data_IF_816436166911
#
_entry.id   IF_816436166911
#
_cell.length_a   1.000
_cell.length_b   1.000
_cell.length_c   1.000
_cell.angle_alpha   90.00
_cell.angle_beta   90.00
_cell.angle_gamma   90.00
#
_symmetry.space_group_name_H-M   'P 1'
#
loop_
_entity.id
_entity.type
_entity.pdbx_description
1 polymer ?
#
# COMPACT_ATOMS: atom_id res chain seq x y z
N UNK A 1 -16.78 20.48 90.03
CA UNK A 1 -17.85 20.54 88.98
C UNK A 1 -19.25 20.54 89.00
N UNK A 2 -19.43 21.58 88.31
CA UNK A 2 -21.12 21.61 88.46
C UNK A 2 -21.81 20.67 87.51
N UNK A 3 -23.17 20.04 87.85
CA UNK A 3 -23.60 19.25 87.17
C UNK A 3 -23.91 19.26 85.92
N UNK A 4 -24.23 20.74 85.53
CA UNK A 4 -24.42 21.48 83.82
C UNK A 4 -22.71 20.99 83.14
N UNK A 5 -21.92 21.46 84.07
CA UNK A 5 -19.99 21.59 83.23
C UNK A 5 -19.86 20.05 83.14
N UNK A 6 -20.34 19.05 83.84
CA UNK A 6 -20.31 17.64 83.20
C UNK A 6 -21.42 17.06 82.68
N UNK A 7 -22.54 17.76 82.08
CA UNK A 7 -23.39 17.64 81.71
C UNK A 7 -22.24 17.56 79.94
N UNK A 8 -21.92 18.59 79.61
CA UNK A 8 -21.30 19.57 78.36
C UNK A 8 -19.58 18.21 78.20
N UNK A 9 -19.06 18.08 78.69
CA UNK A 9 -17.90 16.97 78.75
C UNK A 9 -19.25 15.53 77.80
N UNK A 10 -19.64 15.28 78.92
CA UNK A 10 -19.97 14.32 78.20
C UNK A 10 -20.73 14.27 76.69
N UNK A 11 -21.04 15.13 76.38
CA UNK A 11 -21.72 15.64 74.93
C UNK A 11 -20.42 15.71 73.95
N UNK A 12 -19.68 16.23 74.48
CA UNK A 12 -18.12 15.92 73.55
C UNK A 12 -17.66 14.76 73.39
N UNK A 13 -17.44 14.17 74.89
CA UNK A 13 -17.23 13.05 74.32
C UNK A 13 -18.15 12.20 73.70
N UNK A 14 -19.31 12.44 73.88
CA UNK A 14 -19.79 11.46 72.72
C UNK A 14 -19.80 12.16 71.09
N UNK A 15 -19.60 12.94 71.11
CA UNK A 15 -18.80 13.44 69.09
C UNK A 15 -17.20 13.16 69.48
N UNK A 16 -16.92 12.81 70.39
CA UNK A 16 -15.23 12.15 70.50
C UNK A 16 -15.25 10.98 69.71
N UNK A 17 -16.39 9.71 70.50
CA UNK A 17 -16.76 8.78 70.08
C UNK A 17 -16.97 8.43 68.73
N UNK A 18 -18.17 9.42 68.08
CA UNK A 18 -18.74 9.59 66.79
C UNK A 18 -17.64 9.41 65.79
N UNK A 19 -16.56 10.49 66.01
CA UNK A 19 -15.07 10.14 65.11
C UNK A 19 -14.36 9.26 65.27
N UNK A 20 -13.72 8.70 66.50
CA UNK A 20 -12.91 7.53 66.77
C UNK A 20 -13.36 6.23 66.20
N UNK A 21 -14.92 5.83 66.15
CA UNK A 21 -15.56 5.01 65.32
C UNK A 21 -15.45 4.76 64.32
N UNK A 22 -15.73 5.78 63.52
CA UNK A 22 -15.21 6.68 62.11
C UNK A 22 -13.98 5.97 61.51
N UNK A 23 -13.14 6.20 62.53
CA UNK A 23 -11.59 6.26 62.25
C UNK A 23 -11.05 4.62 62.18
N UNK A 24 -11.51 4.34 63.20
CA UNK A 24 -11.50 2.44 63.70
C UNK A 24 -12.01 1.71 62.84
N UNK A 25 -13.23 1.91 62.17
CA UNK A 25 -13.64 0.88 61.25
C UNK A 25 -12.55 -0.12 60.48
N UNK A 26 -13.08 -1.38 60.83
CA UNK A 26 -12.31 -2.20 60.16
C UNK A 26 -12.43 -2.48 58.52
N UNK A 27 -13.12 -1.92 58.23
CA UNK A 27 -13.47 -1.35 56.59
C UNK A 27 -13.14 -0.81 55.86
N UNK A 28 -11.78 0.55 56.97
CA UNK A 28 -10.93 1.49 56.41
C UNK A 28 -10.18 0.86 55.26
N UNK A 29 -9.74 0.15 54.56
CA UNK A 29 -9.29 -0.21 53.80
C UNK A 29 -10.08 -0.86 52.27
N UNK A 30 -11.74 -0.76 52.54
CA UNK A 30 -12.52 -1.24 51.66
C UNK A 30 -12.84 0.53 50.53
N UNK A 31 -12.74 1.52 51.44
CA UNK A 31 -12.94 3.24 50.98
C UNK A 31 -11.55 3.23 49.76
N UNK A 32 -12.38 3.39 48.54
CA UNK A 32 -11.50 4.59 48.26
C UNK A 32 -10.72 5.30 48.06
N UNK A 33 -9.71 5.88 47.43
CA UNK A 33 -9.03 6.63 48.37
C UNK A 33 -9.44 8.11 48.23
N UNK A 34 -10.23 8.56 47.40
CA UNK A 34 -11.07 10.05 47.63
C UNK A 34 -12.16 10.13 48.83
N UNK A 35 -12.05 9.08 49.19
CA UNK A 35 -13.36 8.66 50.36
C UNK A 35 -12.68 8.60 51.87
N UNK A 36 -10.94 7.97 51.65
CA UNK A 36 -10.14 8.25 52.78
C UNK A 36 -9.99 9.40 52.92
N UNK A 37 -9.59 10.19 52.17
CA UNK A 37 -8.81 11.96 52.16
C UNK A 37 -10.36 12.62 53.21
N UNK A 38 -11.31 12.31 52.40
CA UNK A 38 -12.28 12.90 52.75
C UNK A 38 -12.98 12.85 54.64
N UNK A 39 -12.39 11.28 54.74
CA UNK A 39 -13.08 10.74 55.64
C UNK A 39 -12.06 11.50 56.47
N UNK A 40 -10.75 11.86 56.43
CA UNK A 40 -9.64 12.34 57.23
C UNK A 40 -9.81 13.83 57.39
N UNK A 41 -9.75 14.85 56.34
CA UNK A 41 -10.01 15.77 56.06
C UNK A 41 -11.46 15.85 57.54
N UNK A 42 -12.27 15.44 57.07
CA UNK A 42 -13.56 15.62 58.18
C UNK A 42 -12.79 15.55 59.58
N UNK A 43 -12.46 14.50 59.96
CA UNK A 43 -12.12 13.87 61.40
C UNK A 43 -10.92 14.96 62.01
N UNK A 44 -10.05 16.14 60.31
CA UNK A 44 -9.25 16.92 61.53
C UNK A 44 -9.87 18.21 61.48
N UNK A 45 -10.66 18.14 61.04
CA UNK A 45 -11.72 19.75 61.23
C UNK A 45 -12.50 19.52 62.52
N UNK A 46 -13.81 18.18 62.47
CA UNK A 46 -13.96 17.67 64.17
C UNK A 46 -12.84 17.83 65.12
N UNK A 47 -11.77 17.35 65.24
CA UNK A 47 -11.01 17.03 66.37
C UNK A 47 -9.85 18.90 66.49
N UNK A 48 -9.68 19.62 65.82
CA UNK A 48 -10.13 21.19 65.87
C UNK A 48 -11.34 21.75 66.87
N UNK A 49 -12.32 21.11 65.94
CA UNK A 49 -13.76 22.05 66.82
C UNK A 49 -13.93 21.16 68.26
N UNK A 50 -13.18 19.95 68.75
CA UNK A 50 -13.52 19.44 69.97
C UNK A 50 -12.31 19.52 70.69
N UNK A 51 -11.19 20.61 70.24
CA UNK A 51 -10.62 21.10 71.04
C UNK A 51 -10.68 22.13 71.51
N UNK A 52 -11.24 23.50 70.93
CA UNK A 52 -11.79 25.01 70.88
C UNK A 52 -12.94 24.50 71.78
N UNK A 53 -13.92 23.64 72.15
CA UNK A 53 -14.59 23.33 72.49
C UNK A 53 -14.27 22.69 74.00
N UNK A 54 -13.44 21.95 74.10
CA UNK A 54 -13.07 21.73 75.61
C UNK A 54 -11.91 23.08 76.18
N UNK A 55 -11.39 23.77 75.54
CA UNK A 55 -10.45 24.94 75.79
C UNK A 55 -11.56 26.16 76.18
N UNK A 56 -12.80 26.28 75.61
CA UNK A 56 -13.84 26.54 76.56
C UNK A 56 -14.89 26.57 77.52
N UNK A 57 -14.70 24.94 77.58
CA UNK A 57 -15.15 24.45 78.95
C UNK A 57 -13.99 24.61 80.03
N UNK A 58 -12.68 24.39 79.78
CA UNK A 58 -11.68 24.57 80.65
C UNK A 58 -11.57 25.94 81.38
N UNK A 59 -11.92 26.76 80.31
CA UNK A 59 -11.73 28.20 81.10
C UNK A 59 -12.64 28.90 81.64
N UNK A 60 -14.00 27.91 82.05
CA UNK A 60 -15.07 28.36 82.56
C UNK A 60 -14.71 27.51 84.15
N UNK A 61 -13.68 26.52 83.65
CA UNK A 61 -13.58 25.56 85.17
C UNK A 61 -12.71 26.54 86.30
N UNK A 62 -13.30 26.06 87.59
CA UNK A 62 -12.14 26.37 88.77
C UNK A 62 -10.93 25.74 88.70
N UNK A 63 -9.42 26.44 88.46
CA UNK A 63 -8.22 25.48 88.14
C UNK A 63 -8.14 24.45 88.84
N UNK A 64 -8.74 24.29 90.04
CA UNK A 64 -8.60 22.98 90.97
C UNK A 64 -9.16 21.97 90.22
N UNK A 65 -10.45 22.10 89.42
CA UNK A 65 -11.09 20.81 88.79
C UNK A 65 -10.51 20.55 87.80
N UNK A 66 -9.35 21.59 86.94
CA UNK A 66 -8.30 20.67 85.86
C UNK A 66 -8.20 19.55 85.48
N UNK A 67 -7.74 19.03 86.73
CA UNK A 67 -7.58 17.57 87.05
C UNK A 67 -8.19 16.63 87.35
N UNK A 68 -10.13 16.86 87.15
CA UNK A 68 -10.94 16.11 87.46
C UNK A 68 -11.06 14.95 85.97
N UNK A 69 -11.26 14.03 86.76
CA UNK A 69 -11.60 12.70 85.32
C UNK A 69 -12.69 13.27 84.46
N UNK A 70 -12.95 13.58 84.22
CA UNK A 70 -14.13 14.35 83.02
C UNK A 70 -12.88 14.99 82.17
N UNK A 71 -12.21 15.49 82.58
CA UNK A 71 -10.90 16.50 81.79
C UNK A 71 -10.46 15.54 81.16
N UNK A 72 -9.49 14.97 81.78
CA UNK A 72 -8.37 13.89 81.98
C UNK A 72 -8.95 13.04 80.64
N UNK A 73 -10.22 12.59 80.75
CA UNK A 73 -10.66 11.52 79.71
C UNK A 73 -11.18 11.89 78.64
N UNK A 74 -11.47 13.16 78.41
CA UNK A 74 -11.64 13.94 77.32
C UNK A 74 -10.62 14.70 76.22
N UNK A 75 -9.51 14.83 77.57
CA UNK A 75 -8.02 15.38 76.62
C UNK A 75 -7.56 13.96 75.86
N UNK A 76 -7.98 12.62 76.73
CA UNK A 76 -6.83 11.51 76.21
C UNK A 76 -7.65 10.72 75.33
N UNK A 77 -9.08 11.18 74.92
CA UNK A 77 -9.80 10.57 73.55
C UNK A 77 -9.63 11.82 72.44
N UNK A 78 -9.57 12.92 73.00
CA UNK A 78 -8.83 13.80 71.33
C UNK A 78 -7.37 13.43 71.27
N UNK A 79 -6.65 13.11 71.85
CA UNK A 79 -5.06 12.48 71.66
C UNK A 79 -5.37 11.47 70.96
N UNK A 80 -6.34 10.41 71.39
CA UNK A 80 -6.34 9.17 70.83
C UNK A 80 -7.34 9.17 69.21
N UNK A 81 -8.13 10.57 69.06
CA UNK A 81 -8.20 10.38 67.80
C UNK A 81 -7.16 10.93 66.82
N UNK A 82 -6.23 12.16 67.00
CA UNK A 82 -5.56 12.76 66.69
C UNK A 82 -4.08 11.39 66.00
N UNK A 83 -4.16 10.53 66.62
CA UNK A 83 -3.01 9.53 66.82
C UNK A 83 -3.85 8.20 65.79
N UNK A 84 -5.27 8.42 65.60
CA UNK A 84 -5.77 7.82 64.94
C UNK A 84 -5.69 8.30 63.46
N UNK A 85 -5.93 9.50 63.14
CA UNK A 85 -5.70 10.60 61.84
C UNK A 85 -4.69 9.96 61.48
N UNK A 86 -2.81 10.27 62.48
CA UNK A 86 -1.91 10.16 61.92
C UNK A 86 -1.52 8.90 61.46
N UNK A 87 -2.14 7.78 62.15
CA UNK A 87 -2.04 6.17 61.71
C UNK A 87 -2.56 6.25 60.24
N UNK A 88 -3.72 6.54 60.19
CA UNK A 88 -4.37 6.51 59.07
C UNK A 88 -4.17 7.46 58.02
N UNK A 89 -3.44 8.24 58.07
CA UNK A 89 -2.61 8.89 56.79
C UNK A 89 -1.25 8.28 56.73
N UNK A 90 -0.87 7.83 57.26
CA UNK A 90 0.27 6.20 57.35
C UNK A 90 0.27 5.13 57.02
N UNK A 91 -1.03 4.78 56.74
CA UNK A 91 -1.41 3.72 56.66
C UNK A 91 -1.15 3.09 55.00
N UNK A 92 -0.77 2.84 54.91
CA UNK A 92 -0.08 1.74 53.22
C UNK A 92 -1.31 1.62 52.25
N UNK A 93 -1.50 2.10 51.42
CA UNK A 93 -2.49 1.50 50.81
C UNK A 93 -2.55 0.34 50.76
N UNK A 94 -3.86 -0.50 50.65
CA UNK A 94 -4.46 -2.02 50.55
C UNK A 94 -4.20 -1.99 48.81
N UNK A 95 -3.01 -2.52 48.70
CA UNK A 95 -2.80 -2.73 47.56
C UNK A 95 -3.42 -4.38 47.03
N UNK A 96 -4.71 -4.45 46.48
CA UNK A 96 -5.38 -5.18 46.08
C UNK A 96 -4.84 -6.23 45.27
N UNK A 97 -4.53 -7.64 45.38
CA UNK A 97 -3.67 -8.40 44.81
C UNK A 97 -4.60 -8.28 43.05
N UNK A 98 -4.17 -7.81 42.36
CA UNK A 98 -4.54 -7.38 40.99
C UNK A 98 -5.24 -8.81 40.40
N UNK A 99 -6.49 -9.16 40.22
CA UNK A 99 -6.75 -10.54 39.68
C UNK A 99 -6.03 -11.10 38.43
N UNK A 100 -5.88 -12.25 38.45
CA UNK A 100 -5.40 -13.00 37.76
C UNK A 100 -5.46 -12.51 36.40
N UNK A 101 -6.73 -12.82 36.12
CA UNK A 101 -7.39 -11.65 34.82
C UNK A 101 -6.85 -10.16 34.47
N UNK A 102 -7.11 -9.40 35.48
CA UNK A 102 -6.24 -7.85 35.17
C UNK A 102 -4.67 -8.25 34.84
N UNK A 103 -4.05 -9.36 35.40
CA UNK A 103 -2.36 -9.30 35.52
C UNK A 103 -2.27 -10.03 34.02
N UNK A 104 -3.18 -10.88 33.75
CA UNK A 104 -3.08 -11.80 32.27
C UNK A 104 -3.04 -10.26 30.71
N UNK A 105 -4.45 -9.41 30.76
CA UNK A 105 -4.92 -8.51 30.44
C UNK A 105 -3.63 -7.21 30.00
N UNK A 106 -3.24 -7.14 31.46
CA UNK A 106 -1.82 -6.36 31.03
C UNK A 106 -0.55 -6.50 30.34
N UNK A 107 -0.35 -8.15 31.09
CA UNK A 107 0.80 -8.79 30.08
C UNK A 107 0.44 -9.40 28.26
N UNK A 108 -0.56 -9.61 27.98
CA UNK A 108 -1.63 -9.12 26.61
C UNK A 108 -1.06 -7.81 25.99
N UNK A 109 -1.49 -6.72 26.53
CA UNK A 109 -1.34 -5.35 26.14
C UNK A 109 -0.44 -4.95 26.12
N UNK A 110 0.88 -5.54 26.97
CA UNK A 110 2.41 -5.34 26.62
C UNK A 110 2.75 -6.01 25.72
N UNK A 111 2.23 -7.55 25.33
CA UNK A 111 3.09 -8.52 24.51
C UNK A 111 2.74 -7.91 22.82
N UNK A 112 1.01 -6.66 22.90
CA UNK A 112 0.90 -6.65 21.39
C UNK A 112 1.46 -4.99 21.11
N UNK A 113 1.99 -4.44 22.53
CA UNK A 113 2.37 -3.13 21.93
C UNK A 113 3.83 -3.31 20.95
N UNK A 114 4.93 -4.47 22.42
CA UNK A 114 6.32 -5.02 21.71
C UNK A 114 5.80 -5.54 20.24
N UNK A 115 5.42 -5.97 19.60
CA UNK A 115 4.89 -6.83 18.76
C UNK A 115 4.55 -5.71 17.27
N UNK A 116 3.76 -4.82 17.73
CA UNK A 116 3.08 -3.85 17.22
C UNK A 116 4.68 -2.65 17.05
N UNK A 117 5.41 -2.19 18.20
CA UNK A 117 6.72 -1.77 18.04
C UNK A 117 7.80 -2.50 17.20
N UNK A 118 7.96 -3.75 17.10
CA UNK A 118 8.74 -4.38 16.18
C UNK A 118 8.54 -4.65 15.06
N UNK A 119 7.40 -4.63 14.93
CA UNK A 119 6.87 -5.26 13.17
C UNK A 119 5.81 -4.40 12.14
N UNK A 120 5.07 -3.23 12.84
CA UNK A 120 4.36 -2.16 12.46
C UNK A 120 4.79 -1.70 11.26
N UNK A 121 6.24 -1.48 11.02
CA UNK A 121 6.84 -0.85 9.73
C UNK A 121 6.91 -1.79 8.87
N UNK A 122 6.92 -2.84 9.16
CA UNK A 122 7.13 -4.46 7.65
C UNK A 122 5.50 -4.29 6.95
N UNK A 123 4.38 -3.37 7.71
CA UNK A 123 3.09 -3.49 6.96
C UNK A 123 2.72 -2.12 5.70
N UNK A 124 3.97 -1.32 6.09
CA UNK A 124 4.00 -0.11 5.35
C UNK A 124 4.15 -0.25 3.95
N UNK A 125 3.07 0.02 2.87
CA UNK A 125 2.88 -0.06 1.78
C UNK A 125 1.52 -1.36 1.15
N UNK A 126 1.14 -2.23 2.16
CA UNK A 126 0.26 -3.44 2.30
C UNK A 126 -1.28 -2.38 2.68
N UNK A 127 -1.56 -2.12 1.58
CA UNK A 127 -3.28 -1.24 2.70
C UNK A 127 -4.58 -2.40 1.74
N UNK A 128 -4.33 -3.71 1.47
CA UNK A 128 -5.07 -4.49 0.52
C UNK A 128 -5.92 -3.95 -0.48
N UNK A 129 -4.62 -3.12 -1.56
CA UNK A 129 -4.76 -2.74 -2.57
C UNK A 129 -3.65 -3.45 -4.06
N UNK A 130 -3.90 -3.33 -4.98
CA UNK A 130 -3.00 -3.57 -5.69
C UNK A 130 -1.30 -3.24 -5.43
N UNK A 131 -0.05 -3.44 -4.95
CA UNK A 131 1.13 -3.09 -4.87
C UNK A 131 2.07 -3.18 -6.32
N UNK A 132 1.52 -3.00 -7.09
CA UNK A 132 1.90 -2.97 -8.77
C UNK A 132 1.32 -1.55 -9.03
N UNK A 133 2.58 -0.48 -9.61
CA UNK A 133 2.50 0.87 -10.17
C UNK A 133 3.80 0.93 -10.69
N UNK A 134 3.76 1.71 -11.72
CA UNK A 134 4.73 2.33 -12.57
C UNK A 134 4.26 2.69 -14.27
N UNK A 135 4.71 3.61 -14.38
CA UNK A 135 4.72 4.09 -15.59
C UNK A 135 4.91 3.49 -17.00
N UNK A 136 5.82 2.45 -16.88
CA UNK A 136 6.34 1.38 -17.55
C UNK A 136 6.15 0.18 -17.24
N UNK A 137 5.90 -0.84 -18.45
CA UNK A 137 6.11 -2.42 -17.80
C UNK A 137 7.18 -3.09 -17.12
N UNK A 138 7.99 -2.43 -17.34
CA UNK A 138 9.40 -2.66 -17.12
C UNK A 138 9.98 -2.32 -14.82
N UNK A 139 8.97 -1.19 -15.14
CA UNK A 139 9.19 -0.45 -13.88
C UNK A 139 7.65 -0.78 -12.81
N UNK A 140 6.69 -1.79 -13.47
CA UNK A 140 5.82 -2.09 -13.04
C UNK A 140 6.29 -3.76 -12.34
N UNK A 141 6.57 -4.33 -13.41
CA UNK A 141 7.38 -5.98 -13.31
C UNK A 141 8.20 -5.74 -11.69
N UNK A 142 9.02 -4.96 -11.79
CA UNK A 142 10.02 -4.42 -10.90
C UNK A 142 9.53 -4.27 -9.18
N UNK A 143 8.39 -3.13 -9.39
CA UNK A 143 8.21 -2.93 -8.36
C UNK A 143 7.37 -4.09 -7.56
N UNK A 144 6.37 -4.96 -8.73
CA UNK A 144 5.93 -5.92 -8.08
C UNK A 144 6.65 -6.99 -7.79
N UNK A 145 8.11 -7.17 -8.55
CA UNK A 145 8.33 -8.57 -7.76
C UNK A 145 9.29 -7.85 -6.44
N UNK A 146 9.31 -6.42 -6.00
CA UNK A 146 9.40 -6.12 -4.37
C UNK A 146 8.39 -6.50 -3.62
N UNK A 147 7.31 -5.96 -4.38
CA UNK A 147 6.59 -6.44 -3.63
C UNK A 147 5.91 -7.79 -2.96
N UNK A 148 6.35 -8.71 -4.33
CA UNK A 148 5.86 -10.36 -4.02
C UNK A 148 6.88 -10.68 -2.47
N UNK A 149 8.76 -10.12 -2.69
CA UNK A 149 9.23 -10.55 -1.99
C UNK A 149 8.92 -9.98 -0.35
N UNK A 150 8.81 -8.85 -0.29
CA UNK A 150 7.79 -7.96 0.78
C UNK A 150 6.97 -8.89 1.37
N UNK A 151 5.97 -8.88 1.04
CA UNK A 151 4.75 -10.10 0.98
C UNK A 151 5.09 -11.67 1.62
N UNK A 152 5.85 -12.48 0.72
CA UNK A 152 6.73 -13.17 1.29
C UNK A 152 7.03 -13.77 2.53
N UNK A 153 8.12 -12.34 3.05
CA UNK A 153 8.78 -11.86 4.30
C UNK A 153 7.84 -11.83 5.50
N UNK A 154 6.47 -10.97 5.01
CA UNK A 154 5.71 -10.73 6.36
C UNK A 154 4.92 -12.34 6.72
N UNK A 155 4.74 -13.03 5.21
CA UNK A 155 4.05 -14.57 5.89
C UNK A 155 5.16 -15.57 6.26
N UNK A 156 6.34 -15.17 6.06
CA UNK A 156 7.01 -16.40 6.87
C UNK A 156 7.99 -15.86 8.17
N UNK A 157 8.16 -14.66 8.37
CA UNK A 157 8.72 -14.50 9.64
C UNK A 157 7.88 -13.24 10.71
N UNK A 158 7.09 -12.61 9.86
CA UNK A 158 6.06 -11.66 11.00
C UNK A 158 4.85 -12.10 11.32
N UNK A 159 4.06 -13.03 10.11
CA UNK A 159 2.52 -13.42 10.71
C UNK A 159 2.80 -14.74 11.84
N UNK A 160 4.22 -15.70 11.44
CA UNK A 160 3.98 -16.57 12.72
C UNK A 160 4.05 -15.86 13.90
N UNK A 161 4.92 -15.03 14.56
CA UNK A 161 5.39 -14.01 15.20
C UNK A 161 4.36 -13.45 15.82
N UNK A 162 3.10 -13.09 15.16
CA UNK A 162 2.29 -11.70 15.82
C UNK A 162 0.60 -12.55 15.77
N UNK A 163 0.36 -13.65 15.04
CA UNK A 163 -0.51 -14.43 15.33
C UNK A 163 -1.15 -15.45 16.14
N UNK A 164 -0.33 -15.91 17.08
CA UNK A 164 -1.02 -16.55 18.34
C UNK A 164 -1.66 -15.33 19.33
N UNK A 165 -0.51 -14.05 19.55
CA UNK A 165 -0.82 -13.06 20.49
C UNK A 165 -1.77 -12.54 19.82
N UNK A 166 -2.16 -12.27 18.58
CA UNK A 166 -3.58 -11.45 18.15
C UNK A 166 -4.88 -12.50 18.30
N UNK A 167 -4.74 -13.85 17.82
CA UNK A 167 -5.98 -14.81 18.08
C UNK A 167 -6.36 -14.81 19.91
N UNK A 168 -5.55 -14.88 20.93
CA UNK A 168 -5.78 -14.76 21.74
C UNK A 168 -6.25 -13.50 22.54
N UNK A 169 -6.04 -12.37 21.92
CA UNK A 169 -6.80 -11.36 22.41
C UNK A 169 -8.24 -11.27 21.43
N UNK A 170 -8.07 -11.18 20.68
CA UNK A 170 -9.41 -11.88 19.48
C UNK A 170 -10.66 -13.18 20.66
N UNK A 171 -10.06 -13.55 20.71
CA UNK A 171 -10.85 -14.87 21.60
C UNK A 171 -11.24 -14.46 23.36
N UNK A 172 -10.55 -13.93 23.77
CA UNK A 172 -10.70 -13.17 25.22
C UNK A 172 -11.56 -11.75 24.99
N UNK A 173 -11.21 -10.95 24.29
CA UNK A 173 -11.52 -9.43 24.46
C UNK A 173 -12.75 -8.55 22.96
N UNK A 174 -12.65 -9.71 22.28
CA UNK A 174 -13.56 -9.44 20.76
C UNK A 174 -12.04 -9.10 19.55
N UNK A 175 -12.87 -8.63 18.34
CA UNK A 175 -12.11 -8.74 17.07
C UNK A 175 -11.96 -6.69 17.10
N UNK A 176 -12.45 -6.25 17.95
CA UNK A 176 -12.37 -4.50 17.52
C UNK A 176 -11.83 -3.92 18.52
N UNK A 177 -11.81 -3.13 18.34
CA UNK A 177 -10.80 -1.90 19.33
C UNK A 177 -12.12 -1.62 20.64
N UNK A 178 -13.10 -1.15 19.86
CA UNK A 178 -14.33 -0.95 21.02
C UNK A 178 -14.59 -2.46 21.98
N UNK A 179 -14.47 -3.51 21.70
CA UNK A 179 -14.99 -5.14 22.42
C UNK A 179 -13.45 -5.14 23.07
N UNK A 180 -12.37 -4.33 23.05
CA UNK A 180 -11.18 -4.95 23.37
C UNK A 180 -11.09 -3.54 24.81
N UNK A 181 -11.57 -2.70 24.22
CA UNK A 181 -11.57 -1.62 25.38
C UNK A 181 -12.47 -1.54 26.38
N UNK A 182 -13.85 -1.55 25.90
CA UNK A 182 -14.75 -1.74 26.80
C UNK A 182 -14.77 -2.95 27.54
N UNK A 183 -13.84 -4.00 27.23
CA UNK A 183 -13.69 -5.63 28.18
C UNK A 183 -12.44 -5.01 29.27
N UNK A 184 -11.42 -4.30 28.47
CA UNK A 184 -10.72 -3.30 29.62
C UNK A 184 -11.10 -2.89 30.92
N UNK A 185 -11.90 -1.85 30.08
CA UNK A 185 -12.59 -1.00 31.06
C UNK A 185 -13.60 -1.59 32.51
N UNK A 186 -14.02 -2.48 32.17
CA UNK A 186 -14.94 -3.95 33.33
C UNK A 186 -13.98 -4.35 34.29
N UNK A 187 -12.37 -3.75 34.02
CA UNK A 187 -11.07 -4.54 34.68
C UNK A 187 -10.44 -3.72 35.70
N UNK A 188 -11.00 -2.39 35.64
CA UNK A 188 -10.52 -1.27 36.11
C UNK A 188 -8.91 -1.02 35.66
N UNK A 189 -8.64 -1.16 34.10
CA UNK A 189 -7.53 -1.35 33.79
C UNK A 189 -7.38 0.50 33.14
N UNK A 190 -6.24 1.18 33.71
CA UNK A 190 -6.37 2.41 33.18
C UNK A 190 -5.95 2.66 31.70
N UNK A 191 -7.35 3.95 31.80
CA UNK A 191 -7.65 4.51 30.73
C UNK A 191 -6.63 5.18 29.50
N UNK A 192 -5.47 4.97 30.22
CA UNK A 192 -4.19 5.55 29.22
C UNK A 192 -3.44 4.38 28.03
N UNK A 193 -4.05 2.98 28.20
CA UNK A 193 -4.11 2.34 27.56
C UNK A 193 -4.54 1.90 26.43
N UNK A 194 -4.17 2.02 25.22
CA UNK A 194 -4.17 2.30 23.53
C UNK A 194 -4.39 1.05 23.00
N UNK A 195 -4.80 -0.11 23.90
CA UNK A 195 -4.87 -1.26 23.28
C UNK A 195 -5.91 -1.73 22.53
N UNK A 196 -6.48 -1.56 22.41
CA UNK A 196 -7.86 -2.47 21.22
C UNK A 196 -7.41 -1.45 20.11
N UNK A 197 -6.73 0.04 19.70
CA UNK A 197 -6.08 0.52 18.71
C UNK A 197 -4.86 -0.04 18.39
N UNK A 198 -3.84 -0.41 18.94
CA UNK A 198 -2.39 -0.71 18.78
C UNK A 198 -2.32 -2.43 18.26
N UNK A 199 -3.54 -3.29 19.26
CA UNK A 199 -4.26 -4.16 18.13
C UNK A 199 -4.59 -3.74 16.82
N UNK A 200 -5.60 -2.56 16.28
CA UNK A 200 -6.19 -2.57 15.47
C UNK A 200 -5.22 -1.92 14.29
N UNK A 201 -3.81 -1.87 14.19
CA UNK A 201 -3.04 -1.38 13.71
C UNK A 201 -2.49 -3.05 13.28
N UNK A 202 -2.30 -4.07 13.69
CA UNK A 202 -1.68 -5.30 13.59
C UNK A 202 -2.41 -5.99 12.61
N UNK A 203 -3.76 -6.25 13.01
CA UNK A 203 -4.81 -6.87 12.72
C UNK A 203 -5.58 -6.24 11.36
N UNK A 204 -5.22 -5.00 10.85
CA UNK A 204 -5.28 -4.65 9.84
C UNK A 204 -4.36 -4.73 8.46
N UNK A 205 -3.39 -4.94 9.35
CA UNK A 205 -2.03 -5.10 8.59
C UNK A 205 -1.90 -6.88 8.33
N UNK A 206 -2.49 -7.36 9.15
CA UNK A 206 -2.73 -9.10 8.48
C UNK A 206 -3.60 -9.57 7.86
N UNK A 207 -5.52 -8.69 7.95
CA UNK A 207 -6.17 -8.52 6.86
C UNK A 207 -5.33 -7.97 5.40
N UNK A 208 -4.89 -6.64 5.55
CA UNK A 208 -4.05 -6.54 4.28
C UNK A 208 -3.26 -7.04 3.31
N UNK A 209 -2.90 -7.87 4.17
CA UNK A 209 -1.74 -9.04 3.40
C UNK A 209 -2.36 -10.05 2.15
N UNK A 210 -3.36 -10.74 2.41
CA UNK A 210 -4.31 -11.45 1.63
C UNK A 210 -4.94 -10.72 0.33
N UNK A 211 -5.21 -9.71 0.92
CA UNK A 211 -6.14 -8.57 -0.05
C UNK A 211 -5.12 -7.94 -0.74
N UNK A 212 -3.94 -7.39 -0.33
CA UNK A 212 -2.65 -6.95 -1.51
C UNK A 212 -2.49 -7.92 -2.18
N UNK A 213 -2.37 -9.25 -2.15
CA UNK A 213 -1.84 -9.94 -2.68
C UNK A 213 -2.67 -10.59 -3.81
N UNK A 214 -4.21 -10.65 -3.45
CA UNK A 214 -5.14 -10.84 -4.72
C UNK A 214 -5.33 -9.49 -5.33
N UNK A 215 -5.31 -8.89 -5.18
CA UNK A 215 -5.31 -7.23 -5.62
C UNK A 215 -4.14 -6.91 -6.68
N UNK A 216 -3.22 -7.49 -6.19
CA UNK A 216 -1.68 -7.45 -7.31
C UNK A 216 -2.13 -8.33 -8.05
N UNK A 217 -2.09 -9.63 -8.03
CA UNK A 217 -2.51 -10.40 -9.13
C UNK A 217 -3.72 -10.45 -10.05
N UNK A 218 -4.69 -9.27 -9.85
CA UNK A 218 -6.51 -9.44 -10.26
C UNK A 218 -5.32 -8.15 -11.18
N UNK A 219 -4.85 -6.98 -10.57
CA UNK A 219 -4.75 -6.00 -11.64
C UNK A 219 -3.22 -6.41 -12.42
N UNK A 220 -2.69 -6.69 -12.55
CA UNK A 220 -1.46 -7.48 -13.82
C UNK A 220 -2.26 -8.65 -14.47
N UNK A 221 -3.55 -9.81 -14.45
CA UNK A 221 -4.14 -10.40 -14.97
C UNK A 221 -5.01 -9.25 -15.94
N UNK A 222 -5.66 -8.35 -15.31
CA UNK A 222 -6.19 -7.23 -16.35
C UNK A 222 -5.37 -6.39 -17.23
N UNK A 223 -4.03 -5.63 -17.04
CA UNK A 223 -2.99 -5.42 -17.64
C UNK A 223 -2.89 -6.42 -19.03
N UNK A 224 -2.47 -7.47 -18.59
CA UNK A 224 -2.06 -8.51 -19.52
C UNK A 224 -3.39 -8.90 -20.69
N UNK A 225 -4.49 -8.96 -19.72
CA UNK A 225 -6.13 -9.31 -21.01
C UNK A 225 -5.85 -7.85 -21.82
N UNK A 226 -5.44 -7.03 -21.32
CA UNK A 226 -5.39 -5.76 -22.73
C UNK A 226 -4.66 -5.56 -23.50
N UNK A 227 -3.77 -6.49 -23.21
CA UNK A 227 -2.71 -6.90 -24.33
C UNK A 227 -2.70 -7.85 -25.48
N UNK A 228 -3.05 -8.57 -24.57
CA UNK A 228 -3.90 -9.72 -25.10
C UNK A 228 -5.03 -9.88 -26.30
N UNK A 229 -6.18 -9.04 -25.76
CA UNK A 229 -7.21 -8.19 -26.58
C UNK A 229 -7.22 -8.20 -27.62
N UNK A 230 -5.79 -7.41 -27.79
CA UNK A 230 -5.12 -6.41 -29.05
C UNK A 230 -4.51 -7.24 -29.70
N UNK A 231 -3.87 -8.25 -30.00
CA UNK A 231 -2.86 -8.45 -30.23
C UNK A 231 -2.75 -9.03 -31.59
N UNK A 232 -3.92 -9.03 -32.19
CA UNK A 232 -3.91 -9.34 -33.93
C UNK A 232 -3.84 -7.38 -34.31
N UNK A 233 -4.24 -6.49 -33.51
CA UNK A 233 -3.85 -5.06 -34.25
C UNK A 233 -2.64 -4.63 -34.03
N UNK A 234 -1.35 -5.53 -33.17
CA UNK A 234 -0.24 -4.64 -33.53
C UNK A 234 0.77 -5.44 -34.46
N UNK A 235 1.85 -4.79 -34.73
CA UNK A 235 2.53 -5.34 -36.14
C UNK A 235 2.89 -6.54 -35.68
N UNK A 236 3.58 -7.60 -36.65
CA UNK A 236 3.89 -8.73 -36.20
C UNK A 236 5.28 -8.80 -35.73
N UNK A 237 6.01 -7.55 -35.55
CA UNK A 237 7.15 -7.99 -34.51
C UNK A 237 6.82 -7.10 -33.41
N UNK A 238 5.49 -6.66 -33.01
CA UNK A 238 5.46 -6.17 -31.62
C UNK A 238 4.31 -7.42 -31.49
N UNK A 239 3.80 -8.11 -31.52
CA UNK A 239 2.77 -9.35 -31.10
C UNK A 239 3.41 -10.38 -30.11
N UNK A 240 4.56 -10.65 -31.15
CA UNK A 240 5.81 -11.50 -29.58
C UNK A 240 5.99 -10.91 -28.57
N UNK A 241 6.55 -9.48 -28.68
CA UNK A 241 7.08 -8.77 -27.63
C UNK A 241 5.86 -8.31 -26.50
N UNK A 242 4.41 -8.03 -27.51
CA UNK A 242 3.18 -8.00 -26.61
C UNK A 242 2.72 -9.08 -25.72
N UNK A 243 3.00 -10.56 -26.19
CA UNK A 243 2.63 -11.61 -25.78
C UNK A 243 3.38 -12.14 -24.34
N UNK A 244 5.02 -11.66 -24.48
CA UNK A 244 6.20 -11.87 -23.62
C UNK A 244 6.05 -10.86 -22.70
N UNK A 245 5.50 -10.08 -22.38
CA UNK A 245 5.22 -8.86 -21.73
C UNK A 245 3.76 -9.40 -20.98
N UNK A 246 3.11 -9.81 -21.50
CA UNK A 246 2.06 -10.30 -21.22
C UNK A 246 2.45 -11.94 -20.34
N UNK A 247 3.16 -12.23 -20.40
CA UNK A 247 3.56 -14.09 -19.75
C UNK A 247 3.75 -13.72 -18.63
N UNK A 248 5.18 -12.01 -18.71
CA UNK A 248 6.00 -12.03 -17.69
C UNK A 248 4.98 -11.18 -16.47
N UNK A 249 3.55 -10.36 -17.24
CA UNK A 249 3.01 -9.86 -16.05
C UNK A 249 2.15 -11.35 -15.76
N UNK A 250 1.59 -12.01 -15.90
CA UNK A 250 0.95 -13.37 -15.40
C UNK A 250 2.03 -14.13 -14.79
N UNK A 251 3.08 -14.60 -15.10
CA UNK A 251 4.09 -15.14 -13.76
C UNK A 251 3.96 -14.31 -12.73
N UNK A 252 4.30 -13.27 -12.88
CA UNK A 252 4.22 -12.39 -11.61
C UNK A 252 3.04 -12.26 -10.76
N UNK A 253 1.80 -12.22 -11.24
CA UNK A 253 0.61 -12.82 -10.76
C UNK A 253 0.46 -13.90 -9.96
N UNK A 254 1.26 -15.04 -10.94
CA UNK A 254 1.04 -15.93 -10.30
C UNK A 254 2.20 -16.41 -9.07
N UNK A 255 2.87 -15.76 -8.67
CA UNK A 255 3.99 -15.18 -7.50
C UNK A 255 3.07 -14.50 -6.47
N UNK A 256 2.33 -13.76 -6.71
CA UNK A 256 1.22 -13.10 -5.43
C UNK A 256 0.05 -14.27 -5.09
N UNK A 257 -0.38 -14.86 -6.35
CA UNK A 257 -1.54 -15.64 -5.78
C UNK A 257 -0.63 -17.28 -6.47
N UNK A 258 -0.17 -17.95 -6.32
CA UNK A 258 -0.14 -19.34 -6.60
C UNK A 258 -1.00 -20.47 -6.71
N UNK A 259 -2.23 -20.04 -5.67
CA UNK A 259 -3.04 -20.87 -5.30
C UNK A 259 -4.30 -20.97 -6.74
N UNK A 260 -4.69 -19.67 -7.13
CA UNK A 260 -5.37 -19.61 -8.40
C UNK A 260 -5.23 -20.10 -9.81
N UNK A 261 -6.12 -21.14 -9.78
CA UNK A 261 -6.51 -22.34 -11.28
C UNK A 261 -7.05 -21.78 -12.46
N UNK A 262 -7.16 -20.04 -12.45
CA UNK A 262 -7.91 -19.52 -13.48
C UNK A 262 -6.73 -18.70 -14.29
N UNK A 263 -5.36 -17.77 -13.42
CA UNK A 263 -4.80 -17.56 -13.62
C UNK A 263 -3.66 -18.59 -14.36
N UNK A 264 -3.61 -19.58 -13.36
CA UNK A 264 -2.44 -20.38 -14.06
C UNK A 264 -2.88 -21.05 -15.49
N UNK A 265 -4.37 -21.14 -15.68
CA UNK A 265 -4.94 -21.60 -17.13
C UNK A 265 -4.54 -20.36 -18.25
N UNK A 266 -4.72 -18.99 -17.57
CA UNK A 266 -4.47 -17.86 -18.48
C UNK A 266 -2.88 -17.77 -18.90
N UNK A 267 -1.95 -18.35 -18.09
CA UNK A 267 -0.62 -17.98 -18.32
C UNK A 267 -0.30 -19.65 -19.43
N UNK A 268 -0.82 -20.99 -19.07
CA UNK A 268 -0.39 -21.57 -20.01
C UNK A 268 -1.39 -20.77 -21.18
N UNK A 269 -2.23 -20.71 -21.58
CA UNK A 269 -2.83 -20.20 -22.80
C UNK A 269 -2.13 -19.48 -23.39
N UNK A 270 -1.54 -18.09 -22.61
CA UNK A 270 -0.54 -16.99 -23.53
C UNK A 270 0.64 -18.11 -24.08
N UNK A 271 1.48 -18.64 -22.75
CA UNK A 271 2.59 -19.52 -23.56
C UNK A 271 1.97 -20.59 -24.62
N UNK A 272 0.74 -20.71 -24.97
CA UNK A 272 0.50 -21.98 -26.11
C UNK A 272 0.57 -20.79 -27.32
N UNK A 273 -0.11 -19.20 -26.89
CA UNK A 273 -0.50 -18.56 -28.03
C UNK A 273 0.86 -18.13 -28.35
N UNK A 274 1.91 -17.83 -27.88
CA UNK A 274 3.30 -17.24 -27.82
C UNK A 274 3.79 -18.03 -29.01
N UNK A 275 4.19 -19.77 -28.50
CA UNK A 275 4.63 -20.97 -29.75
C UNK A 275 3.71 -20.42 -31.18
N UNK A 276 2.50 -20.75 -30.79
CA UNK A 276 1.27 -20.71 -32.12
C UNK A 276 1.66 -19.31 -32.99
N UNK A 277 1.97 -18.14 -32.19
CA UNK A 277 2.67 -17.01 -32.97
C UNK A 277 3.55 -17.17 -33.64
N UNK A 278 4.61 -17.23 -32.74
CA UNK A 278 6.40 -17.99 -33.43
C UNK A 278 6.13 -18.84 -34.68
N UNK A 279 5.64 -19.81 -34.83
CA UNK A 279 4.97 -20.70 -35.60
C UNK A 279 4.60 -20.23 -36.96
N UNK A 280 3.85 -19.61 -36.53
CA UNK A 280 3.05 -18.49 -37.85
C UNK A 280 3.97 -17.46 -38.38
N UNK A 281 4.31 -16.64 -37.91
CA UNK A 281 5.68 -15.89 -37.95
C UNK A 281 6.53 -16.82 -38.99
N UNK A 282 6.97 -17.70 -38.45
CA UNK A 282 8.05 -18.79 -39.23
C UNK A 282 6.82 -18.70 -40.70
N UNK A 283 6.64 -19.47 -40.45
CA UNK A 283 5.46 -20.12 -41.86
C UNK A 283 5.48 -18.70 -43.26
N UNK A 284 4.88 -17.59 -42.30
CA UNK A 284 4.94 -16.81 -42.92
C UNK A 284 5.88 -16.08 -43.88
N UNK A 285 7.41 -16.04 -42.95
CA UNK A 285 8.61 -15.38 -43.82
C UNK A 285 9.18 -16.72 -44.91
N UNK A 286 8.83 -17.67 -44.43
CA UNK A 286 9.10 -18.60 -45.44
C UNK A 286 8.31 -18.62 -46.92
N UNK A 287 7.39 -18.18 -46.71
CA UNK A 287 5.57 -18.60 -47.92
C UNK A 287 6.20 -16.79 -48.48
N UNK A 288 6.27 -16.13 -47.96
CA UNK A 288 6.35 -14.96 -48.50
C UNK A 288 7.06 -14.45 -49.35
N UNK A 289 6.86 -13.68 -50.60
CA UNK A 289 7.71 -13.72 -51.81
C UNK A 289 7.88 -11.72 -52.26
N UNK A 290 8.98 -11.75 -52.82
CA UNK A 290 8.79 -9.87 -53.15
C UNK A 290 7.70 -9.55 -53.82
N UNK A 291 6.90 -8.81 -53.74
CA UNK A 291 6.03 -8.10 -54.74
C UNK A 291 7.28 -7.16 -55.31
N UNK A 292 6.53 -7.67 -56.89
CA UNK A 292 7.07 -6.48 -57.90
C UNK A 292 6.56 -4.88 -57.69
N UNK A 293 6.98 -3.80 -59.02
CA UNK A 293 5.73 -3.18 -59.43
C UNK A 293 4.11 -3.60 -59.27
N UNK A 294 3.14 -2.43 -58.93
CA UNK A 294 2.11 -2.32 -59.54
C UNK A 294 1.95 -2.57 -61.26
N UNK A 295 1.52 -3.23 -61.61
CA UNK A 295 1.12 -3.66 -62.56
C UNK A 295 0.50 -3.41 -63.92
N UNK A 296 -0.33 -1.87 -63.20
CA UNK A 296 -1.01 -0.74 -63.75
C UNK A 296 -1.19 0.65 -63.60
N UNK A 297 0.42 1.07 -63.07
CA UNK A 297 0.57 2.10 -62.72
C UNK A 297 0.40 3.31 -63.75
N UNK A 298 -0.65 4.43 -63.76
CA UNK A 298 -1.18 5.04 -64.12
C UNK A 298 -0.89 6.87 -64.05
N UNK A 299 0.46 6.64 -63.08
CA UNK A 299 0.82 7.99 -62.71
C UNK A 299 1.85 8.80 -63.38
N UNK A 300 2.43 10.13 -63.43
CA UNK A 300 3.39 10.19 -64.36
C UNK A 300 4.66 9.33 -63.74
N UNK A 301 5.47 9.36 -64.90
CA UNK A 301 7.06 8.65 -64.34
C UNK A 301 6.77 6.83 -64.74
N UNK A 302 7.83 6.50 -64.55
CA UNK A 302 8.01 4.62 -65.02
C UNK A 302 8.01 3.95 -63.86
N UNK A 303 7.60 3.20 -63.51
CA UNK A 303 7.57 2.37 -62.03
C UNK A 303 8.57 2.37 -61.71
N UNK A 304 10.05 1.58 -62.90
CA UNK A 304 11.63 1.60 -62.60
C UNK A 304 12.07 2.31 -61.77
N UNK A 305 12.04 3.64 -63.07
CA UNK A 305 12.33 5.23 -62.83
C UNK A 305 12.17 5.47 -60.95
N UNK A 306 10.74 5.51 -60.59
CA UNK A 306 10.40 5.85 -59.61
C UNK A 306 11.36 4.96 -58.53
N UNK A 307 11.03 4.06 -58.59
CA UNK A 307 11.55 2.64 -57.97
C UNK A 307 13.26 3.12 -56.90
N UNK A 308 14.27 3.45 -58.22
CA UNK A 308 15.41 3.47 -58.54
C UNK A 308 15.79 4.62 -57.87
N UNK A 309 14.73 5.89 -58.15
CA UNK A 309 15.01 7.25 -56.94
C UNK A 309 14.56 7.18 -55.75
N UNK A 310 13.18 6.05 -55.71
CA UNK A 310 13.54 6.04 -53.89
C UNK A 310 14.38 5.20 -53.25
N UNK A 311 15.07 4.08 -53.83
CA UNK A 311 16.27 3.53 -53.72
C UNK A 311 17.37 4.18 -53.31
N UNK A 312 17.30 4.89 -53.96
CA UNK A 312 19.15 6.14 -53.98
C UNK A 312 18.78 7.39 -53.10
N UNK A 313 16.95 7.63 -52.44
CA UNK A 313 16.64 8.11 -51.37
C UNK A 313 16.48 7.98 -50.27
N UNK A 314 16.32 6.07 -49.84
CA UNK A 314 16.82 5.46 -48.75
C UNK A 314 18.52 4.88 -48.55
N UNK A 315 19.11 4.97 -49.07
CA UNK A 315 20.27 4.70 -49.72
C UNK A 315 21.10 5.63 -49.00
N UNK A 316 20.55 7.28 -49.15
CA UNK A 316 21.50 8.32 -48.36
C UNK A 316 20.59 8.48 -47.49
N UNK A 317 19.72 8.05 -46.98
CA UNK A 317 19.18 8.73 -45.77
C UNK A 317 19.87 8.21 -44.32
N UNK A 318 20.41 9.21 -44.00
CA UNK A 318 20.91 8.42 -42.34
C UNK A 318 19.94 7.65 -41.63
N UNK A 319 18.62 7.72 -41.87
CA UNK A 319 17.93 7.67 -40.61
C UNK A 319 17.83 5.89 -41.09
N UNK A 320 18.14 5.60 -42.42
CA UNK A 320 17.54 4.03 -42.81
C UNK A 320 18.87 3.17 -43.16
N UNK A 321 20.16 4.14 -43.34
CA UNK A 321 21.53 3.52 -43.08
C UNK A 321 22.55 3.98 -42.09
N UNK A 322 22.20 4.27 -40.68
CA UNK A 322 22.87 4.51 -39.54
C UNK A 322 24.72 3.84 -39.72
N UNK A 323 25.50 4.55 -39.56
CA UNK A 323 26.68 4.46 -39.05
C UNK A 323 27.09 3.00 -37.89
N UNK A 324 27.69 2.24 -38.79
CA UNK A 324 27.85 0.77 -37.68
C UNK A 324 26.99 -0.33 -37.83
N UNK A 325 25.70 0.07 -38.08
CA UNK A 325 24.61 -1.27 -38.21
C UNK A 325 24.80 -2.26 -39.08
N UNK A 326 25.76 -1.83 -40.36
CA UNK A 326 25.68 -2.73 -40.90
C UNK A 326 24.42 -2.52 -42.29
N UNK A 327 23.56 -1.86 -42.39
CA UNK A 327 21.96 -1.79 -42.84
C UNK A 327 22.30 -1.47 -44.51
N UNK A 328 21.66 -2.39 -45.20
CA UNK A 328 21.29 -2.82 -46.27
C UNK A 328 20.23 -2.46 -47.07
N UNK A 329 19.81 -1.21 -47.49
CA UNK A 329 18.59 -1.25 -48.43
C UNK A 329 19.29 -1.97 -50.14
N UNK A 330 18.11 -3.14 -49.69
CA UNK A 330 18.28 -4.35 -51.37
C UNK A 330 17.91 -3.83 -52.55
N UNK A 331 16.04 -3.65 -52.50
CA UNK A 331 15.11 -3.33 -53.39
C UNK A 331 14.41 -2.36 -52.61
N UNK A 332 13.46 -1.71 -53.52
CA UNK A 332 12.45 -0.72 -53.73
C UNK A 332 11.51 -1.01 -55.11
N UNK A 333 9.83 -1.69 -54.61
CA UNK A 333 9.08 -1.51 -55.63
C UNK A 333 7.80 -0.47 -55.31
N UNK A 334 7.14 -0.37 -56.26
CA UNK A 334 5.92 0.69 -56.74
C UNK A 334 4.55 -0.16 -56.27
N UNK A 335 3.53 -0.01 -55.22
CA UNK A 335 2.68 -0.54 -54.64
C UNK A 335 1.49 -0.03 -55.36
N UNK A 336 1.39 1.29 -55.33
CA UNK A 336 0.29 1.94 -55.58
C UNK A 336 -0.06 3.37 -56.39
N UNK A 337 -0.46 3.68 -57.02
CA UNK A 337 -0.84 5.44 -57.88
C UNK A 337 -0.32 6.38 -56.72
N UNK A 338 0.16 7.34 -57.50
CA UNK A 338 0.22 8.78 -56.78
C UNK A 338 -1.12 9.22 -56.06
N UNK A 339 -0.44 9.70 -54.74
CA UNK A 339 -1.93 9.78 -53.86
C UNK A 339 -1.55 10.97 -53.30
N UNK A 340 -2.69 11.89 -52.52
CA UNK A 340 -2.30 13.12 -52.03
C UNK A 340 -1.98 13.11 -51.01
N UNK A 341 -0.83 13.25 -50.28
CA UNK A 341 -0.18 13.33 -49.03
C UNK A 341 -0.71 14.54 -48.31
N UNK A 342 -0.60 15.97 -48.98
CA UNK A 342 -0.36 17.00 -48.48
C UNK A 342 -1.78 17.99 -49.02
N UNK A 343 -2.32 19.18 -48.48
CA UNK A 343 -3.01 19.96 -49.33
C UNK A 343 -2.57 21.47 -48.33
N UNK A 344 -3.37 22.22 -48.90
CA UNK A 344 -3.32 23.64 -48.31
C UNK A 344 -4.38 24.01 -47.78
N UNK A 345 -4.43 24.97 -46.85
CA UNK A 345 -5.72 25.64 -45.98
C UNK A 345 -6.94 25.73 -46.94
N UNK A 346 -7.00 25.38 -48.68
CA UNK A 346 -8.34 25.64 -49.06
C UNK A 346 -8.87 23.96 -49.55
N UNK A 347 -8.23 22.97 -49.67
CA UNK A 347 -8.09 21.79 -49.64
C UNK A 347 -7.51 21.12 -50.74
N UNK A 348 -6.81 21.89 -51.38
CA UNK A 348 -6.00 22.07 -52.79
C UNK A 348 -5.09 21.21 -52.33
N UNK A 349 -4.61 19.70 -53.53
CA UNK A 349 -3.24 19.26 -53.38
C UNK A 349 -2.22 20.19 -53.88
N UNK A 350 -0.81 20.19 -52.72
CA UNK A 350 0.34 21.16 -52.44
C UNK A 350 1.57 19.90 -52.55
N UNK A 351 1.10 18.22 -52.56
CA UNK A 351 2.41 17.65 -52.07
C UNK A 351 1.49 15.90 -52.35
N UNK A 352 2.54 15.32 -53.29
CA UNK A 352 2.00 13.99 -53.59
C UNK A 352 2.85 13.20 -53.24
N UNK A 353 2.41 11.79 -52.65
CA UNK A 353 2.99 10.77 -52.12
C UNK A 353 3.08 9.33 -53.46
N UNK A 354 4.00 8.42 -53.04
CA UNK A 354 3.85 7.19 -53.50
C UNK A 354 3.74 6.32 -52.94
N UNK A 355 2.92 5.28 -52.67
CA UNK A 355 3.14 4.07 -52.00
C UNK A 355 4.24 3.09 -52.24
N UNK A 356 5.32 2.46 -51.64
CA UNK A 356 6.67 1.74 -51.84
C UNK A 356 6.04 0.56 -50.87
N UNK A 357 7.34 -0.45 -51.47
CA UNK A 357 7.73 -1.61 -50.40
C UNK A 357 9.56 -1.32 -50.60
N UNK A 358 9.88 -1.10 -49.32
CA UNK A 358 11.66 -1.05 -49.51
C UNK A 358 12.05 -2.77 -48.73
N UNK A 359 12.77 -3.04 -48.97
CA UNK A 359 13.52 -4.42 -48.39
C UNK A 359 15.25 -3.55 -47.87
N UNK A 360 15.44 -4.43 -46.57
CA UNK A 360 16.27 -4.13 -46.24
C UNK A 360 17.24 -5.43 -45.54
N UNK A 361 18.04 -5.22 -45.00
CA UNK A 361 18.96 -6.06 -44.44
C UNK A 361 20.23 -5.51 -43.17
N UNK A 362 20.54 -6.34 -42.58
CA UNK A 362 21.70 -5.90 -41.88
C UNK A 362 22.33 -7.17 -41.49
N UNK A 363 23.89 -6.96 -40.69
CA UNK A 363 24.63 -8.32 -40.43
C UNK A 363 23.84 -9.56 -39.53
N UNK A 364 22.75 -9.04 -38.46
CA UNK A 364 22.31 -10.21 -37.92
C UNK A 364 21.37 -10.54 -38.88
N UNK A 365 20.60 -10.21 -39.45
CA UNK A 365 19.02 -10.73 -40.46
C UNK A 365 20.11 -11.48 -41.20
N UNK A 366 21.01 -11.00 -41.72
CA UNK A 366 21.93 -11.31 -43.14
C UNK A 366 21.93 -12.75 -42.56
N UNK A 367 22.59 -13.54 -41.51
CA UNK A 367 23.01 -14.56 -40.52
C UNK A 367 21.84 -15.65 -40.33
N UNK A 368 20.83 -14.98 -40.57
CA UNK A 368 19.38 -15.88 -39.84
C UNK A 368 18.84 -15.95 -41.60
N UNK A 369 19.44 -15.82 -42.80
CA UNK A 369 18.78 -15.74 -43.84
C UNK A 369 17.09 -14.60 -44.00
N UNK A 370 17.09 -13.47 -43.17
CA UNK A 370 16.29 -12.50 -43.09
C UNK A 370 16.01 -11.36 -43.98
N UNK A 371 15.37 -11.00 -44.53
CA UNK A 371 15.13 -9.65 -45.31
C UNK A 371 13.48 -8.96 -44.05
N UNK A 372 13.80 -7.99 -43.99
CA UNK A 372 12.60 -6.90 -43.38
C UNK A 372 12.01 -6.33 -44.54
N UNK A 373 10.72 -6.25 -45.14
CA UNK A 373 10.33 -5.53 -45.80
C UNK A 373 9.53 -4.24 -45.11
N UNK A 374 9.41 -2.82 -45.65
CA UNK A 374 8.72 -1.65 -45.13
C UNK A 374 7.61 -1.50 -46.21
N UNK A 375 6.69 -1.29 -45.84
CA UNK A 375 5.61 -0.96 -46.34
C UNK A 375 5.55 0.80 -45.54
N UNK A 376 6.08 1.39 -46.78
CA UNK A 376 5.93 2.91 -47.18
C UNK A 376 5.52 3.94 -47.91
N UNK A 377 5.11 5.25 -47.55
CA UNK A 377 5.30 5.81 -48.54
C UNK A 377 5.68 7.13 -49.34
N UNK A 378 7.34 7.58 -50.35
CA UNK A 378 7.65 8.31 -50.37
C UNK A 378 6.81 9.63 -50.85
N UNK A 379 7.61 10.77 -50.42
CA UNK A 379 7.31 11.98 -50.89
C UNK A 379 7.92 12.90 -51.73
N UNK A 380 7.00 13.26 -52.63
CA UNK A 380 7.38 14.20 -53.62
C UNK A 380 7.53 15.65 -52.92
N UNK A 381 8.34 16.95 -53.66
CA UNK A 381 8.84 17.94 -53.19
C UNK A 381 7.22 18.75 -53.63
N UNK A 382 6.96 19.37 -52.24
CA UNK A 382 5.88 20.32 -51.89
C UNK A 382 5.99 21.20 -53.14
N UNK A 383 4.86 21.41 -54.04
CA UNK A 383 4.47 22.61 -55.47
C UNK A 383 3.62 23.78 -54.99
N UNK A 384 3.43 24.61 -55.78
CA UNK A 384 2.35 25.43 -55.68
C UNK A 384 0.88 24.49 -55.99
N UNK A 385 -0.03 24.79 -55.54
CA UNK A 385 -1.55 24.35 -55.93
C UNK A 385 -1.95 24.38 -57.27
N UNK A 386 -1.16 25.50 -58.01
CA UNK A 386 -1.40 25.15 -59.61
C UNK A 386 -0.40 24.21 -60.56
N UNK A 387 0.59 24.25 -59.65
CA UNK A 387 1.57 23.45 -60.36
C UNK A 387 2.00 22.31 -59.15
N UNK A 388 1.30 21.13 -58.97
CA UNK A 388 1.98 20.02 -57.65
C UNK A 388 3.17 19.45 -57.74
N UNK A 389 3.98 19.16 -57.80
CA UNK A 389 5.26 18.31 -58.36
C UNK A 389 4.74 16.96 -57.92
N UNK A 390 4.11 16.02 -58.72
CA UNK A 390 4.27 14.58 -59.19
C UNK A 390 5.58 13.93 -59.93
N UNK A 391 6.55 13.81 -59.01
CA UNK A 391 8.33 13.26 -59.75
C UNK A 391 9.38 13.30 -58.43
N UNK A 392 10.10 12.18 -58.81
CA UNK A 392 11.50 12.19 -57.98
C UNK A 392 12.17 13.45 -58.16
N UNK A 393 13.11 13.55 -57.87
CA UNK A 393 13.47 13.55 -56.24
C UNK A 393 12.84 13.36 -54.96
N UNK A 394 12.64 12.37 -54.51
CA UNK A 394 11.70 12.29 -53.22
C UNK A 394 12.52 12.95 -52.06
N UNK A 395 12.12 13.43 -50.94
CA UNK A 395 12.27 14.20 -49.80
C UNK A 395 12.05 13.89 -48.45
N UNK A 396 10.81 13.12 -48.51
CA UNK A 396 10.52 12.59 -47.43
C UNK A 396 9.93 11.12 -47.46
N UNK A 397 9.41 10.49 -46.07
CA UNK A 397 8.36 9.44 -46.73
C UNK A 397 7.66 9.24 -45.09
N UNK A 398 6.53 8.49 -45.31
CA UNK A 398 6.04 8.04 -43.90
C UNK A 398 6.06 6.42 -43.93
N UNK A 399 5.84 6.23 -42.86
CA UNK A 399 6.38 4.70 -42.32
C UNK A 399 4.86 4.07 -41.96
N UNK A 400 4.44 2.64 -42.31
CA UNK A 400 3.53 2.32 -41.96
C UNK A 400 3.84 0.88 -41.61
N UNK A 401 3.58 -0.30 -42.30
CA UNK A 401 3.86 -1.78 -41.45
C UNK A 401 4.93 -1.95 -41.99
N UNK A 402 5.42 -3.00 -40.94
CA UNK A 402 6.65 -4.16 -41.77
C UNK A 402 6.47 -5.37 -41.40
N UNK A 403 7.32 -5.88 -42.37
CA UNK A 403 7.01 -7.99 -42.22
C UNK A 403 8.31 -8.27 -42.47
N UNK A 404 8.44 -9.42 -42.07
CA UNK A 404 10.34 -10.27 -42.54
C UNK A 404 9.50 -11.32 -43.59
N UNK A 405 10.37 -11.48 -44.56
CA UNK A 405 10.83 -12.41 -45.53
C UNK A 405 12.07 -13.52 -45.66
N UNK A 406 12.35 -14.36 -46.25
CA UNK A 406 13.71 -14.89 -46.82
C UNK A 406 14.87 -13.56 -47.28
N UNK A 407 15.22 -13.54 -46.99
CA UNK A 407 16.70 -12.95 -48.02
C UNK A 407 16.90 -13.36 -49.60
N UNK A 408 16.85 -15.09 -49.40
CA UNK A 408 16.74 -15.32 -50.79
C UNK A 408 15.78 -15.31 -51.70
N UNK A 409 14.39 -15.12 -51.35
CA UNK A 409 13.34 -14.30 -52.02
C UNK A 409 13.32 -12.72 -52.40
N UNK A 410 14.28 -12.37 -51.81
CA UNK A 410 14.52 -10.65 -51.91
C UNK A 410 15.31 -10.89 -54.03
N UNK A 411 14.59 -9.64 -54.85
CA UNK A 411 15.50 -9.43 -56.18
C UNK A 411 16.82 -8.66 -56.04
N UNK A 412 17.33 -9.28 -56.65
CA UNK A 412 18.49 -8.44 -57.31
C UNK A 412 18.06 -7.26 -58.18
N UNK A 413 18.21 -5.93 -57.38
CA UNK A 413 18.47 -4.55 -57.97
C UNK A 413 19.55 -4.15 -57.81
N UNK A 414 20.47 -3.55 -59.64
CA UNK A 414 20.99 -2.88 -59.31
C UNK A 414 21.41 -1.18 -58.69
#
# INVERSE_FOLDING_TARGET
MSGAQARNYRLVDQDMRNTRNRLSTPQWGEFNQSERDQRLAQAEADADQFRARLDALNAELDPALLQADPVQNSEAELAEIRALIAQRREAPEPVAAASDELTEALELSRAVRELREAHLASFQGVHGNSMVHGTSIEEQLQVGRAAVEQLNRLDSEVMPAIQPTMRRVAERYGETASAINNALHGMDVPREHHFGSEFMDLYRGMDNLARSRRASAEDLVRQSSMYIDLIESFSEEMRLRRLEESRNMLALAQAFDPADSELNQRLAQVDAMYAAMEERIERDVDARQWVSHVGDFAGPGQTDELARAALDFFRGAPAWNPAGRGVEILAVSIQGQWDVANRDLFGRPIQWRVPVHMVMTNTDMKSDNIARVYELSVLAREGSPDRPVKAAPFVDYWVGNSWNMRLNNVPVQP
#
